data_IF_765165334852
#
_entry.id   IF_765165334852
#
_cell.length_a   1.000
_cell.length_b   1.000
_cell.length_c   1.000
_cell.angle_alpha   90.00
_cell.angle_beta   90.00
_cell.angle_gamma   90.00
#
_symmetry.space_group_name_H-M   'P 1'
#
loop_
_entity.id
_entity.type
_entity.pdbx_description
1 polymer ?
#
# COMPACT_ATOMS: atom_id res chain seq x y z
N UNK A 1 -46.68 4.95 26.73
CA UNK A 1 -45.03 5.42 26.94
C UNK A 1 -44.20 4.37 26.33
N UNK A 2 -43.71 4.70 25.16
CA UNK A 2 -42.82 3.74 24.61
C UNK A 2 -41.46 3.74 25.09
N UNK A 3 -40.56 3.55 25.49
CA UNK A 3 -39.09 3.09 25.93
C UNK A 3 -38.21 2.67 24.88
N UNK A 4 -37.67 3.35 24.13
CA UNK A 4 -36.77 2.75 23.22
C UNK A 4 -35.22 2.69 24.17
N UNK A 5 -35.22 1.70 24.55
CA UNK A 5 -33.84 1.08 24.76
C UNK A 5 -33.15 0.91 23.85
N UNK A 6 -31.85 1.93 23.55
CA UNK A 6 -30.97 2.22 22.91
C UNK A 6 -29.61 0.97 22.74
N UNK A 7 -29.24 0.20 22.55
CA UNK A 7 -28.61 -0.89 23.09
C UNK A 7 -27.25 -0.13 22.25
N UNK A 8 -26.51 0.43 22.98
CA UNK A 8 -24.88 0.93 22.44
C UNK A 8 -23.77 -0.28 22.07
N UNK A 9 -23.94 -0.90 20.61
CA UNK A 9 -23.11 -2.05 20.68
C UNK A 9 -21.81 -1.60 20.94
N UNK A 10 -20.80 -1.75 21.75
CA UNK A 10 -19.26 -1.73 22.08
C UNK A 10 -19.17 -2.17 21.34
N UNK A 11 -18.47 -2.10 20.60
CA UNK A 11 -17.81 -3.21 19.93
C UNK A 11 -16.07 -2.98 20.18
N UNK A 12 -15.91 -4.16 20.73
CA UNK A 12 -14.56 -4.60 21.02
C UNK A 12 -13.33 -4.39 20.26
N UNK A 13 -12.93 -3.59 20.61
CA UNK A 13 -11.38 -2.97 19.88
C UNK A 13 -10.27 -3.95 20.24
N UNK A 14 -9.95 -5.09 19.30
CA UNK A 14 -9.20 -6.04 19.54
C UNK A 14 -7.57 -5.75 19.19
N UNK A 15 -7.40 -4.67 18.65
CA UNK A 15 -5.91 -4.31 17.67
C UNK A 15 -5.99 -3.12 17.43
N UNK A 16 -4.84 -3.19 17.13
CA UNK A 16 -4.50 -1.44 16.68
C UNK A 16 -4.79 -1.02 15.00
N UNK A 17 -4.68 0.25 14.28
CA UNK A 17 -4.60 0.75 13.15
C UNK A 17 -3.51 0.88 12.27
N UNK A 18 -3.46 0.93 11.07
CA UNK A 18 -2.16 1.35 10.53
C UNK A 18 -2.28 2.36 9.52
N UNK A 19 -2.24 3.40 9.53
CA UNK A 19 -1.99 4.73 8.32
C UNK A 19 -0.73 4.94 7.67
N UNK A 20 -1.14 4.79 6.17
CA UNK A 20 0.11 5.49 5.59
C UNK A 20 -0.46 6.69 4.30
N UNK A 21 0.73 6.69 3.87
CA UNK A 21 0.35 7.69 2.46
C UNK A 21 1.43 7.20 1.28
N UNK A 22 0.87 7.26 0.38
CA UNK A 22 2.05 7.05 -1.04
C UNK A 22 2.55 7.91 -1.70
N UNK A 23 3.20 7.55 -2.65
CA UNK A 23 3.87 8.20 -3.80
C UNK A 23 4.61 7.49 -5.14
N UNK A 24 3.78 7.62 -5.81
CA UNK A 24 4.62 6.90 -7.14
C UNK A 24 5.66 7.71 -7.51
N UNK A 25 7.35 6.99 -7.78
CA UNK A 25 8.25 8.02 -8.83
C UNK A 25 8.78 7.24 -9.78
N UNK A 26 9.38 7.39 -10.71
CA UNK A 26 10.31 6.65 -11.57
C UNK A 26 11.58 6.21 -11.21
N UNK A 27 11.75 4.86 -11.20
CA UNK A 27 13.22 4.40 -11.04
C UNK A 27 14.12 5.07 -11.42
N UNK A 28 14.22 5.17 -13.01
CA UNK A 28 15.14 5.72 -14.09
C UNK A 28 15.13 7.40 -13.58
N UNK A 29 16.18 7.84 -12.57
CA UNK A 29 16.34 8.93 -12.38
C UNK A 29 17.06 10.29 -12.98
N UNK A 30 16.50 10.60 -14.41
CA UNK A 30 16.87 11.60 -14.74
C UNK A 30 15.30 13.02 -14.38
N UNK A 31 14.97 12.80 -13.33
CA UNK A 31 13.47 13.70 -13.07
C UNK A 31 13.05 13.16 -11.41
N UNK A 32 13.60 13.49 -10.41
CA UNK A 32 13.60 12.94 -9.43
C UNK A 32 12.40 13.88 -8.56
N UNK A 33 11.73 14.69 -9.89
CA UNK A 33 10.57 15.86 -9.22
C UNK A 33 9.39 15.15 -9.71
N UNK A 34 9.49 13.63 -10.82
CA UNK A 34 8.02 13.73 -11.13
C UNK A 34 7.36 12.72 -10.60
N UNK A 35 5.98 13.04 -10.43
CA UNK A 35 5.15 12.10 -9.72
C UNK A 35 4.70 10.90 -11.09
N UNK A 36 4.43 9.44 -10.41
CA UNK A 36 4.26 8.74 -11.63
C UNK A 36 2.17 8.57 -10.89
N UNK A 37 1.60 9.02 -12.30
CA UNK A 37 -0.04 8.90 -12.11
C UNK A 37 -0.67 7.64 -11.58
N UNK A 38 -1.57 7.44 -10.44
CA UNK A 38 -1.92 6.20 -10.71
C UNK A 38 -3.30 5.81 -11.69
N UNK A 39 -3.81 6.70 -12.42
CA UNK A 39 -4.59 6.67 -12.99
C UNK A 39 -4.26 6.86 -14.20
N UNK A 40 -3.33 7.38 -14.73
CA UNK A 40 -2.73 6.93 -16.22
C UNK A 40 -1.40 6.50 -16.19
N UNK A 41 -1.26 5.22 -17.14
CA UNK A 41 -0.32 4.56 -17.31
C UNK A 41 0.94 5.40 -17.81
N UNK A 42 2.15 5.22 -17.93
CA UNK A 42 2.82 6.13 -18.62
C UNK A 42 3.69 5.34 -19.17
N UNK A 43 3.89 6.08 -20.58
CA UNK A 43 4.33 5.45 -21.97
C UNK A 43 4.35 4.09 -21.93
N UNK A 44 3.25 3.22 -22.25
CA UNK A 44 2.79 1.91 -21.96
C UNK A 44 3.43 0.75 -21.41
N UNK A 45 3.27 1.71 -19.85
CA UNK A 45 2.70 1.19 -18.40
C UNK A 45 1.89 1.01 -18.18
N UNK A 46 0.82 -0.27 -17.68
CA UNK A 46 -0.80 0.30 -17.19
C UNK A 46 -0.45 0.87 -16.05
N UNK A 47 -1.50 1.41 -15.51
CA UNK A 47 -1.64 2.15 -13.53
C UNK A 47 -1.60 1.32 -12.86
N UNK A 48 -1.06 1.34 -12.00
CA UNK A 48 -1.08 0.54 -10.92
C UNK A 48 -2.91 1.11 -10.06
N UNK A 49 -2.79 -0.42 -9.62
CA UNK A 49 -4.58 -0.63 -9.83
C UNK A 49 -4.41 0.03 -7.94
N UNK A 50 -3.76 -0.61 -7.10
CA UNK A 50 -4.28 -0.63 -5.76
C UNK A 50 -2.60 -0.68 -4.91
N UNK A 51 -2.41 0.02 -3.85
CA UNK A 51 -1.43 -0.34 -2.62
C UNK A 51 -1.66 -1.15 -1.56
N UNK A 52 -1.32 -2.23 -1.16
CA UNK A 52 -1.37 -3.10 -0.25
C UNK A 52 -0.61 -2.89 0.94
N UNK A 53 -0.85 -3.19 2.09
CA UNK A 53 -0.04 -3.17 3.20
C UNK A 53 -0.57 -4.84 3.59
N UNK A 54 0.85 -5.21 3.80
CA UNK A 54 0.77 -6.90 5.11
C UNK A 54 1.75 -6.19 5.76
N UNK A 55 0.89 -7.05 6.64
CA UNK A 55 1.18 -7.09 7.95
C UNK A 55 1.86 -8.35 9.23
N UNK A 56 2.55 -8.87 10.15
CA UNK A 56 3.40 -9.60 10.42
C UNK A 56 3.29 -9.88 11.45
N UNK A 57 2.28 -10.23 12.45
CA UNK A 57 2.60 -9.83 14.16
C UNK A 57 3.10 -11.47 14.80
N UNK A 58 4.13 -11.47 14.75
CA UNK A 58 4.48 -12.86 15.32
C UNK A 58 3.95 -14.37 14.35
N UNK A 59 3.37 -14.83 14.53
CA UNK A 59 2.88 -16.16 13.80
C UNK A 59 1.12 -15.55 12.64
N UNK A 60 0.59 -14.04 13.17
CA UNK A 60 -0.14 -14.34 12.29
C UNK A 60 -0.40 -13.07 11.43
N UNK A 61 -0.36 -13.14 10.42
CA UNK A 61 -0.81 -12.61 8.99
C UNK A 61 -2.13 -12.29 8.61
N UNK A 62 -2.01 -10.52 7.80
CA UNK A 62 -3.01 -9.76 7.16
C UNK A 62 -2.75 -8.66 6.23
N UNK A 63 -3.66 -8.60 5.65
CA UNK A 63 -3.45 -7.38 4.59
C UNK A 63 -4.73 -6.39 4.44
N UNK A 64 -4.68 -5.48 3.95
CA UNK A 64 -5.73 -4.39 3.79
C UNK A 64 -4.87 -3.66 2.25
N UNK A 65 -6.00 -3.14 1.22
CA UNK A 65 -5.61 -2.46 0.18
C UNK A 65 -6.34 -1.85 0.01
N UNK A 66 -5.97 -0.57 -0.70
CA UNK A 66 -6.96 0.51 -1.26
C UNK A 66 -6.53 1.09 -2.94
N UNK A 67 -7.22 1.78 -3.75
CA UNK A 67 -7.33 2.06 -4.31
C UNK A 67 -5.87 2.83 -4.65
N UNK A 68 -4.93 2.62 -5.92
CA UNK A 68 -3.40 3.59 -5.87
C UNK A 68 -4.11 5.01 -6.06
N UNK A 69 -5.16 5.81 -6.82
CA UNK A 69 -5.75 6.81 -6.58
C UNK A 69 -6.15 7.79 -5.16
N UNK A 70 -6.15 6.69 -4.31
CA UNK A 70 -6.58 7.52 -2.94
C UNK A 70 -5.34 8.10 -2.41
N UNK A 71 -4.13 7.44 -3.25
CA UNK A 71 -2.73 7.68 -2.03
C UNK A 71 -2.68 7.99 -0.97
N UNK A 72 -3.49 7.38 0.10
CA UNK A 72 -3.75 7.24 1.33
C UNK A 72 -4.39 5.56 1.66
N UNK A 73 -4.15 5.53 2.73
CA UNK A 73 -4.98 4.25 3.36
C UNK A 73 -4.52 4.00 5.05
N UNK A 74 -5.74 3.54 5.52
CA UNK A 74 -6.31 3.18 6.81
C UNK A 74 -6.90 1.81 7.21
N UNK A 75 -6.10 0.95 7.75
CA UNK A 75 -6.74 -0.15 8.32
C UNK A 75 -8.26 0.32 9.26
N UNK A 76 -8.92 -0.72 9.70
CA UNK A 76 -9.38 -0.85 10.76
C UNK A 76 -8.40 -1.23 11.97
N UNK A 77 -9.00 -1.48 12.84
CA UNK A 77 -8.30 -2.32 14.42
C UNK A 77 -7.88 -3.27 14.59
N UNK A 78 -8.05 -4.28 12.99
CA UNK A 78 -7.74 -5.81 12.89
C UNK A 78 -6.13 -6.04 13.15
N UNK A 79 -5.05 -5.04 12.98
CA UNK A 79 -3.81 -5.47 13.17
C UNK A 79 -3.71 -5.90 14.27
N UNK A 80 -2.81 -6.94 14.81
CA UNK A 80 -3.23 -7.33 16.29
C UNK A 80 -1.89 -6.74 17.13
N UNK A 81 -2.15 -6.57 18.42
CA UNK A 81 -1.10 -5.94 19.27
C UNK A 81 0.28 -6.51 19.32
N UNK A 82 1.30 -5.58 18.91
CA UNK A 82 2.72 -6.52 19.36
C UNK A 82 3.57 -6.00 18.22
N UNK A 83 4.89 -6.04 18.08
CA UNK A 83 5.45 -5.66 16.83
C UNK A 83 5.38 -6.38 15.51
N UNK A 84 4.68 -5.52 14.72
CA UNK A 84 4.36 -5.86 13.70
C UNK A 84 5.47 -5.21 12.55
N UNK A 85 6.02 -6.19 12.01
CA UNK A 85 6.14 -6.31 10.56
C UNK A 85 5.62 -5.57 9.30
N UNK A 86 5.47 -4.56 8.61
CA UNK A 86 4.49 -4.25 7.67
C UNK A 86 5.44 -3.91 6.40
N UNK A 87 5.09 -4.08 5.18
CA UNK A 87 5.25 -4.16 3.77
C UNK A 87 4.80 -3.67 2.89
N UNK A 88 4.59 -2.78 1.85
CA UNK A 88 3.54 -2.25 0.96
C UNK A 88 4.04 -2.66 -0.24
N UNK A 89 2.76 -3.01 -0.77
CA UNK A 89 3.59 -3.69 -2.29
C UNK A 89 2.17 -3.13 -3.29
N UNK A 90 2.57 -2.39 -4.10
CA UNK A 90 1.68 -2.47 -5.55
C UNK A 90 1.21 -3.37 -6.26
N UNK A 91 -0.08 -3.47 -6.88
CA UNK A 91 -0.69 -4.19 -7.03
C UNK A 91 -1.32 -3.67 -8.25
N UNK A 92 -0.89 -4.27 -9.71
CA UNK A 92 -1.65 -4.87 -10.64
C UNK A 92 -3.31 -5.27 -10.80
N UNK A 93 -4.17 -4.78 -11.92
CA UNK A 93 -5.37 -5.53 -12.58
C UNK A 93 -4.71 -6.85 -12.53
N UNK A 94 -4.08 -7.31 -12.43
CA UNK A 94 -3.68 -9.16 -12.77
C UNK A 94 -3.07 -9.87 -11.62
N UNK A 95 -2.58 -9.08 -10.81
CA UNK A 95 -2.08 -9.32 -8.89
C UNK A 95 -0.82 -8.29 -8.94
N UNK A 96 -0.09 -9.04 -7.81
CA UNK A 96 1.15 -7.96 -7.46
C UNK A 96 1.79 -7.68 -8.90
N UNK A 97 2.14 -6.28 -8.31
CA UNK A 97 3.78 -5.79 -9.63
C UNK A 97 4.94 -7.09 -9.80
N UNK A 98 5.14 -7.45 -10.59
CA UNK A 98 6.27 -7.75 -10.69
C UNK A 98 7.69 -7.70 -9.86
N UNK A 99 8.23 -7.91 -9.00
CA UNK A 99 9.27 -7.53 -8.40
C UNK A 99 10.57 -6.70 -9.17
N UNK A 100 10.62 -7.17 -10.29
CA UNK A 100 11.73 -6.29 -11.06
C UNK A 100 11.22 -5.19 -12.08
N UNK A 101 9.77 -4.64 -11.69
CA UNK A 101 9.28 -3.73 -12.20
C UNK A 101 9.22 -2.49 -11.13
N UNK A 102 9.75 -2.87 -10.44
CA UNK A 102 9.59 -1.57 -9.22
C UNK A 102 10.90 -1.89 -7.86
N UNK A 103 10.96 -0.94 -7.11
CA UNK A 103 11.81 -0.67 -5.99
C UNK A 103 11.09 -1.20 -4.76
N UNK A 104 10.78 -2.55 -3.59
CA UNK A 104 10.07 -2.62 -2.98
C UNK A 104 10.48 -1.73 -2.01
N UNK A 105 9.47 -0.77 -0.97
CA UNK A 105 9.96 -0.14 0.08
C UNK A 105 10.42 -0.79 1.59
N UNK A 106 10.99 -0.35 1.76
CA UNK A 106 11.98 -1.27 2.91
C UNK A 106 11.03 -1.98 3.71
N UNK A 107 10.33 -2.83 4.09
CA UNK A 107 9.77 -2.86 5.59
C UNK A 107 10.16 -2.22 6.74
N UNK A 108 8.68 -1.95 7.31
CA UNK A 108 8.91 -1.53 8.67
C UNK A 108 8.71 -2.07 9.53
N UNK A 109 9.19 -2.03 10.83
CA UNK A 109 8.81 -2.46 11.83
C UNK A 109 8.26 -1.49 12.83
N UNK A 110 6.97 -1.78 13.64
CA UNK A 110 6.31 -0.87 14.27
C UNK A 110 5.47 -1.32 15.50
N UNK A 111 5.78 -1.05 16.67
CA UNK A 111 4.48 -1.82 17.87
C UNK A 111 3.50 -1.29 17.36
N UNK A 112 2.41 -2.04 17.53
CA UNK A 112 0.77 -1.56 17.40
C UNK A 112 0.14 -1.55 18.67
N UNK A 113 -1.02 -1.04 19.08
CA UNK A 113 -1.54 -0.92 20.10
C UNK A 113 -2.87 -0.52 20.10
N UNK A 114 -3.44 -1.66 21.18
CA UNK A 114 -4.80 -1.88 21.17
C UNK A 114 -5.74 -0.21 21.01
N UNK A 115 -6.31 -0.38 20.25
CA UNK A 115 -7.13 1.43 20.43
C UNK A 115 -6.16 2.53 19.23
N UNK A 116 -4.81 2.26 19.04
CA UNK A 116 -4.13 3.17 18.65
C UNK A 116 -3.91 3.24 17.13
N UNK A 117 -3.79 3.71 16.83
CA UNK A 117 -3.06 4.46 15.39
C UNK A 117 -1.81 4.29 15.00
N UNK A 118 -1.04 3.44 14.41
CA UNK A 118 0.38 3.83 13.95
C UNK A 118 0.63 4.20 12.62
N UNK A 119 0.78 5.54 12.37
CA UNK A 119 1.39 6.31 11.17
C UNK A 119 2.83 5.71 10.22
N UNK A 120 2.70 5.23 9.20
CA UNK A 120 3.78 5.03 8.59
C UNK A 120 4.27 5.92 7.65
N UNK A 121 3.71 7.54 7.84
CA UNK A 121 4.24 8.33 6.81
C UNK A 121 4.01 8.54 5.71
N UNK A 122 4.92 8.74 4.75
CA UNK A 122 5.02 8.95 3.06
C UNK A 122 5.91 7.70 2.53
N UNK A 123 4.96 6.77 1.98
CA UNK A 123 5.73 5.99 1.27
C UNK A 123 6.34 6.38 -0.25
N UNK A 124 7.73 6.47 -0.66
CA UNK A 124 8.21 6.37 -1.99
C UNK A 124 7.92 5.00 -2.58
N UNK A 125 7.03 4.72 -3.92
CA UNK A 125 7.43 3.40 -4.11
C UNK A 125 8.13 3.83 -5.89
N UNK A 126 9.37 3.65 -5.90
CA UNK A 126 10.28 3.75 -7.39
C UNK A 126 9.80 2.77 -8.32
N UNK A 127 9.32 3.29 -9.16
CA UNK A 127 8.45 2.10 -10.58
C UNK A 127 9.22 2.02 -11.82
N UNK A 128 9.03 1.31 -12.33
CA UNK A 128 9.92 0.97 -13.75
C UNK A 128 8.59 1.43 -14.88
N UNK A 129 9.07 2.77 -15.33
CA UNK A 129 8.35 3.33 -16.34
C UNK A 129 9.16 3.93 -17.88
N UNK A 130 10.41 3.34 -17.56
CA UNK A 130 11.29 3.73 -18.62
C UNK A 130 11.46 2.29 -19.44
N UNK A 131 11.68 3.29 -20.82
CA UNK A 131 11.28 1.80 -22.08
C UNK A 131 10.64 0.65 -22.24
N UNK A 132 8.88 0.91 -21.56
CA UNK A 132 7.89 0.60 -21.91
C UNK A 132 7.17 0.04 -23.61
N UNK A 133 8.01 -0.40 -24.34
CA UNK A 133 7.83 -0.24 -25.66
C UNK A 133 8.46 -1.09 -26.67
N UNK A 134 8.16 -1.98 -26.62
CA UNK A 134 8.57 -2.78 -27.92
C UNK A 134 10.15 -2.96 -28.69
N UNK A 135 10.85 -3.00 -27.80
CA UNK A 135 12.47 -3.45 -28.27
C UNK A 135 13.07 -4.89 -28.01
N UNK A 136 13.66 -5.24 -28.49
CA UNK A 136 14.67 -6.67 -27.70
C UNK A 136 15.46 -6.05 -26.68
N UNK A 137 14.84 -6.39 -25.73
CA UNK A 137 16.11 -6.17 -24.00
C UNK A 137 15.01 -4.85 -23.38
N UNK A 138 14.06 -4.70 -23.73
CA UNK A 138 13.03 -3.85 -22.94
C UNK A 138 12.64 -4.05 -21.62
N UNK A 139 13.30 -3.66 -20.61
CA UNK A 139 12.15 -4.04 -19.13
C UNK A 139 11.26 -3.60 -19.16
N UNK A 140 10.67 -4.62 -18.36
CA UNK A 140 8.90 -4.91 -18.16
C UNK A 140 8.90 -4.08 -17.49
N UNK A 141 7.77 -2.73 -17.75
CA UNK A 141 7.14 -1.86 -17.13
C UNK A 141 6.33 -2.11 -15.44
N UNK A 142 5.96 -1.33 -14.88
CA UNK A 142 4.91 -1.64 -13.91
C UNK A 142 3.72 -1.72 -14.28
N UNK A 143 3.01 -3.06 -14.03
CA UNK A 143 1.54 -3.10 -14.75
C UNK A 143 1.42 -3.81 -15.83
N UNK A 144 2.80 -3.53 -16.93
CA UNK A 144 2.73 -3.76 -18.35
C UNK A 144 2.24 -4.81 -18.69
#
# INVERSE_FOLDING_TARGET
MLVLVLLAACTDVHGGAVELSWTLRPESGDSSDLFVNCDTGVDGANPVERMRLDWQVGAITGSASWPCTDYHGVTGFEVPSGSALLTVTPECATGDAAPITYTAPTPQERDVSVGNTVNLGAIEVFVEISDCGSGVGSQACICG
#
